data_IF_377134637792
#
_entry.id   IF_377134637792
#
_cell.length_a   1.000
_cell.length_b   1.000
_cell.length_c   1.000
_cell.angle_alpha   90.00
_cell.angle_beta   90.00
_cell.angle_gamma   90.00
#
_symmetry.space_group_name_H-M   'P 1'
#
loop_
_entity.id
_entity.type
_entity.pdbx_description
1 polymer ?
#
# COMPACT_ATOMS: atom_id res chain seq x y z
N UNK A 1 -16.44 -15.52 12.28
CA UNK A 1 -15.22 -15.06 11.38
C UNK A 1 -14.75 -15.55 10.35
N UNK A 2 -14.17 -14.78 9.52
CA UNK A 2 -14.47 -14.76 7.67
C UNK A 2 -12.78 -15.38 7.74
N UNK A 3 -12.17 -16.37 7.58
CA UNK A 3 -11.03 -16.95 7.52
C UNK A 3 -9.90 -16.20 6.83
N UNK A 4 -10.34 -15.95 5.31
CA UNK A 4 -9.86 -15.11 4.26
C UNK A 4 -9.21 -13.77 4.86
N UNK A 5 -9.91 -13.33 5.46
CA UNK A 5 -9.76 -11.87 5.90
C UNK A 5 -8.62 -11.76 7.09
N UNK A 6 -8.43 -12.98 7.62
CA UNK A 6 -7.04 -12.80 8.95
C UNK A 6 -6.17 -13.38 8.22
N UNK A 7 -6.00 -14.03 7.29
CA UNK A 7 -5.26 -14.57 6.33
C UNK A 7 -4.47 -13.12 5.69
N UNK A 8 -5.12 -12.44 5.37
CA UNK A 8 -4.67 -11.00 4.31
C UNK A 8 -4.20 -10.18 5.42
N UNK A 9 -4.83 -10.01 6.64
CA UNK A 9 -4.63 -8.83 7.52
C UNK A 9 -2.76 -9.52 8.17
N UNK A 10 -2.78 -10.68 8.27
CA UNK A 10 -1.49 -11.80 8.98
C UNK A 10 0.14 -10.91 7.56
N UNK A 11 -0.47 -11.48 6.39
CA UNK A 11 0.29 -11.05 5.48
C UNK A 11 0.60 -9.58 5.26
N UNK A 12 -0.12 -8.78 5.47
CA UNK A 12 -0.20 -7.38 5.57
C UNK A 12 1.16 -6.70 6.46
N UNK A 13 0.66 -7.21 7.81
CA UNK A 13 1.94 -7.11 8.64
C UNK A 13 2.49 -7.64 8.88
N UNK A 14 3.06 -8.66 7.84
CA UNK A 14 3.93 -9.45 7.61
C UNK A 14 4.98 -8.27 6.91
N UNK A 15 4.27 -7.70 5.83
CA UNK A 15 4.82 -6.83 4.71
C UNK A 15 5.47 -5.32 5.49
N UNK A 16 4.48 -5.19 6.91
CA UNK A 16 4.27 -3.73 7.55
C UNK A 16 5.76 -3.87 8.51
N UNK A 17 6.18 -4.64 8.88
CA UNK A 17 7.05 -5.71 9.97
C UNK A 17 8.23 -5.46 8.62
N UNK A 18 8.50 -6.00 7.79
CA UNK A 18 9.49 -6.00 6.63
C UNK A 18 9.87 -4.39 6.46
N UNK A 19 8.75 -3.77 5.89
CA UNK A 19 8.71 -2.28 5.76
C UNK A 19 9.46 -1.74 6.91
N UNK A 20 8.96 -1.80 8.26
CA UNK A 20 9.54 -1.14 9.32
C UNK A 20 11.30 -1.32 9.51
N UNK A 21 11.31 -2.70 8.89
CA UNK A 21 12.72 -2.84 9.61
C UNK A 21 13.79 -2.40 8.23
N UNK A 22 13.37 -2.59 7.40
CA UNK A 22 13.74 -1.62 6.24
C UNK A 22 13.81 -0.45 6.17
N UNK A 23 12.86 0.31 7.17
CA UNK A 23 12.80 1.70 7.54
C UNK A 23 14.15 2.39 8.39
N UNK A 24 13.81 1.24 9.44
CA UNK A 24 15.30 1.76 10.39
C UNK A 24 16.71 1.33 10.15
N UNK A 25 16.33 1.00 9.14
CA UNK A 25 18.02 1.12 8.17
C UNK A 25 18.47 1.56 7.16
N UNK A 26 17.25 2.36 6.77
CA UNK A 26 17.20 3.41 5.84
C UNK A 26 17.80 2.55 4.46
N UNK A 27 17.10 1.39 4.15
CA UNK A 27 16.95 0.67 3.13
C UNK A 27 16.40 1.22 2.59
N UNK A 28 15.80 2.15 2.01
CA UNK A 28 14.50 2.91 1.10
C UNK A 28 14.19 2.32 -0.12
N UNK A 29 14.52 1.93 -0.86
CA UNK A 29 13.55 0.69 -2.31
C UNK A 29 13.31 -0.31 -1.69
N UNK A 30 14.01 -1.08 -0.66
CA UNK A 30 13.05 -2.31 0.20
C UNK A 30 12.15 -1.80 0.92
N UNK A 31 12.26 -0.95 1.63
CA UNK A 31 11.06 -0.51 2.34
C UNK A 31 9.70 -0.02 1.36
N UNK A 32 9.69 0.71 0.42
CA UNK A 32 8.71 0.73 -0.33
C UNK A 32 8.08 -0.28 -1.13
N UNK A 33 9.16 -0.87 -1.87
CA UNK A 33 8.49 -2.42 -2.21
C UNK A 33 7.70 -3.21 -1.00
N UNK A 34 8.49 -3.57 0.25
CA UNK A 34 7.10 -4.01 0.85
C UNK A 34 6.17 -3.01 1.25
N UNK A 35 5.98 -1.53 1.06
CA UNK A 35 4.93 -0.68 1.43
C UNK A 35 3.78 -1.23 0.07
N UNK A 36 4.77 -1.35 -0.77
CA UNK A 36 3.92 -1.21 -2.11
C UNK A 36 3.14 -2.58 -2.28
N UNK A 37 3.38 -3.77 -1.42
CA UNK A 37 3.06 -5.15 -1.61
C UNK A 37 1.54 -5.02 -0.52
N UNK A 38 2.01 -4.26 0.93
CA UNK A 38 1.10 -4.14 1.82
C UNK A 38 0.03 -3.13 1.28
N UNK A 39 0.01 -1.94 0.33
CA UNK A 39 -0.79 -1.52 0.15
C UNK A 39 -1.70 -2.29 -0.73
N UNK A 40 -1.16 -3.12 -1.99
CA UNK A 40 -2.04 -4.47 -2.68
C UNK A 40 -2.82 -5.07 -1.28
N UNK A 41 -2.80 -5.50 -0.34
CA UNK A 41 -3.15 -6.34 0.81
C UNK A 41 -4.21 -5.68 1.25
N UNK A 42 -3.74 -4.37 1.77
CA UNK A 42 -4.38 -3.36 2.42
C UNK A 42 -5.55 -2.87 1.51
N UNK A 43 -5.95 -3.18 0.37
CA UNK A 43 -6.91 -2.20 -0.61
C UNK A 43 -7.98 -2.23 0.12
N UNK A 44 -8.57 -3.15 0.51
CA UNK A 44 -10.58 -3.48 0.88
C UNK A 44 -10.26 -3.03 2.26
N UNK A 45 -9.58 -2.51 2.93
CA UNK A 45 -9.39 -2.63 4.57
C UNK A 45 -9.00 -0.90 4.31
N UNK A 46 -10.00 0.28 4.93
CA UNK A 46 -9.33 1.88 4.69
C UNK A 46 -8.66 1.93 5.65
N UNK A 47 -8.77 1.29 7.23
CA UNK A 47 -7.49 1.47 7.89
C UNK A 47 -5.85 1.14 7.03
N UNK A 48 -5.80 -0.51 7.19
CA UNK A 48 -4.46 -0.55 6.45
C UNK A 48 -4.23 0.15 5.35
N UNK A 49 -4.99 0.23 4.34
CA UNK A 49 -4.86 1.50 2.88
C UNK A 49 -4.30 2.66 3.35
N UNK A 50 -5.15 3.21 4.68
CA UNK A 50 -4.86 5.19 4.66
C UNK A 50 -3.00 4.78 5.85
N UNK A 51 -2.85 3.87 6.66
CA UNK A 51 -1.96 3.52 7.01
C UNK A 51 -0.71 3.40 6.10
N UNK A 52 -0.73 2.48 4.99
CA UNK A 52 0.09 2.82 3.90
C UNK A 52 0.56 3.13 3.12
N UNK A 53 -0.26 4.36 2.61
CA UNK A 53 -0.09 5.60 2.01
C UNK A 53 0.71 7.00 2.91
N UNK A 54 -0.06 6.61 4.47
CA UNK A 54 1.45 7.53 5.52
C UNK A 54 2.62 6.94 5.23
N UNK A 55 2.73 5.78 5.31
CA UNK A 55 4.41 5.08 5.51
C UNK A 55 4.84 5.45 4.22
N UNK A 56 4.05 5.08 3.23
CA UNK A 56 5.21 5.99 1.88
C UNK A 56 5.08 7.24 1.78
N UNK A 57 4.21 8.54 2.44
CA UNK A 57 4.31 10.18 2.32
C UNK A 57 5.98 9.86 3.11
N UNK A 58 6.03 8.97 4.34
CA UNK A 58 7.08 9.18 4.96
C UNK A 58 8.43 9.32 4.36
N UNK A 59 8.58 7.61 3.59
CA UNK A 59 9.47 7.33 3.07
C UNK A 59 9.79 8.44 1.83
N UNK A 60 8.96 8.99 1.08
CA UNK A 60 9.22 10.44 0.03
C UNK A 60 9.56 11.41 0.88
N UNK A 61 9.23 11.53 2.32
CA UNK A 61 9.75 12.47 3.22
C UNK A 61 11.30 12.61 2.95
N UNK A 62 11.81 11.32 3.63
CA UNK A 62 13.01 10.84 3.90
C UNK A 62 13.98 10.85 2.61
N UNK A 63 13.85 10.62 1.11
CA UNK A 63 14.27 10.36 0.00
C UNK A 63 13.96 11.80 -0.91
N UNK A 64 13.64 12.73 -0.06
CA UNK A 64 13.60 14.22 -0.46
C UNK A 64 12.20 14.33 -1.99
N UNK A 65 11.59 12.95 -2.15
CA UNK A 65 10.92 12.59 -3.33
C UNK A 65 9.89 13.69 -3.56
N UNK A 66 9.90 14.79 -4.05
CA UNK A 66 8.59 15.63 -4.20
C UNK A 66 7.31 15.17 -4.84
N UNK A 67 7.21 14.41 -5.64
CA UNK A 67 6.32 13.86 -6.68
C UNK A 67 5.66 12.63 -5.69
N UNK A 68 6.35 11.94 -5.21
CA UNK A 68 5.81 10.91 -4.05
C UNK A 68 5.21 11.84 -2.87
N UNK A 69 5.62 13.11 -2.33
CA UNK A 69 5.14 13.57 -1.26
C UNK A 69 4.02 13.70 -1.73
N UNK A 70 3.24 14.93 -2.69
CA UNK A 70 2.19 15.40 -3.44
C UNK A 70 1.26 14.24 -3.86
N UNK A 71 1.67 13.35 -4.47
CA UNK A 71 1.51 11.99 -4.65
C UNK A 71 0.23 11.11 -3.60
N UNK A 72 1.14 11.26 -2.47
CA UNK A 72 1.21 10.20 -1.19
C UNK A 72 -0.32 10.84 -0.41
N UNK A 73 -0.30 12.45 -0.81
CA UNK A 73 -1.18 13.55 -0.04
C UNK A 73 -2.58 13.48 -0.82
N UNK A 74 -2.53 13.14 -2.37
CA UNK A 74 -3.72 13.32 -2.65
C UNK A 74 -4.33 11.82 -2.83
N UNK A 75 -3.75 10.63 -2.81
CA UNK A 75 -4.01 8.93 -2.25
C UNK A 75 -4.23 9.44 -1.06
N UNK A 76 -4.12 9.85 -0.33
CA UNK A 76 -4.99 9.51 1.12
C UNK A 76 -6.48 10.61 0.81
N UNK A 77 -6.80 11.50 0.29
CA UNK A 77 -7.63 12.01 0.37
C UNK A 77 -8.72 11.34 -0.88
N UNK A 78 -8.28 10.94 -1.69
CA UNK A 78 -9.12 10.21 -2.55
C UNK A 78 -9.33 8.87 -2.45
N UNK A 79 -8.26 8.21 -1.72
CA UNK A 79 -8.79 6.77 -1.24
C UNK A 79 -10.05 6.67 -0.34
N UNK A 80 -9.95 7.57 0.58
CA UNK A 80 -11.29 7.89 1.60
C UNK A 80 -12.19 7.81 0.76
N UNK A 81 -12.27 8.61 -0.18
CA UNK A 81 -13.68 9.37 -1.06
C UNK A 81 -13.94 8.05 -1.78
N UNK A 82 -12.79 7.27 -2.79
CA UNK A 82 -13.15 6.05 -3.49
C UNK A 82 -13.25 5.17 -2.99
N UNK A 83 -13.03 4.32 -1.61
CA UNK A 83 -13.52 3.42 -1.08
C UNK A 83 -14.72 3.91 -0.44
N UNK A 84 -15.81 5.08 -0.05
CA UNK A 84 -16.98 5.25 -0.04
C UNK A 84 -17.60 4.81 -1.09
N UNK A 85 -17.06 5.24 -2.03
CA UNK A 85 -17.79 4.96 -3.62
C UNK A 85 -17.69 3.90 -4.45
N UNK A 86 -17.27 2.71 -3.21
CA UNK A 86 -16.88 1.64 -3.84
C UNK A 86 -15.57 1.18 -5.27
N UNK A 87 -14.84 2.27 -5.39
CA UNK A 87 -14.12 1.95 -6.97
C UNK A 87 -13.12 1.81 -6.33
N UNK A 88 -12.24 0.73 -6.41
CA UNK A 88 -10.75 0.27 -5.87
C UNK A 88 -9.98 -0.26 -6.91
N UNK A 89 -8.88 0.50 -7.15
CA UNK A 89 -8.26 0.30 -8.34
C UNK A 89 -7.12 -1.34 -7.82
N UNK A 90 -7.77 -2.52 -7.99
CA UNK A 90 -7.17 -3.41 -7.40
C UNK A 90 -6.00 -4.06 -8.17
N UNK A 91 -5.35 -4.32 -7.62
CA UNK A 91 -3.46 -4.24 -7.58
C UNK A 91 -2.63 -3.45 -7.77
N UNK A 92 -3.09 -2.02 -7.53
CA UNK A 92 -2.19 -0.80 -7.97
C UNK A 92 -1.06 -0.62 -6.51
N UNK A 93 -0.27 -0.53 -6.95
CA UNK A 93 1.22 -0.67 -5.98
C UNK A 93 0.77 0.64 -4.72
N UNK A 94 0.11 1.63 -5.46
CA UNK A 94 0.03 2.73 -4.62
C UNK A 94 1.08 4.04 -4.59
N UNK A 95 2.64 3.98 -5.27
CA UNK A 95 3.03 4.80 -5.80
C UNK A 95 2.94 5.76 -6.96
N UNK A 96 3.28 7.09 -6.60
CA UNK A 96 3.45 8.45 -7.44
C UNK A 96 3.39 7.90 -9.03
N UNK A 97 4.51 7.25 -8.88
CA UNK A 97 4.58 6.66 -10.35
C UNK A 97 3.64 5.97 -10.98
N UNK A 98 2.48 5.90 -10.36
CA UNK A 98 1.23 4.90 -11.20
C UNK A 98 -0.09 5.82 -10.96
N UNK A 99 -0.39 5.38 -12.44
CA UNK A 99 -1.78 6.21 -12.17
C UNK A 99 -2.65 5.52 -11.04
N UNK A 100 -3.34 6.29 -9.93
CA UNK A 100 -4.16 6.09 -9.23
C UNK A 100 -5.34 5.74 -9.33
N UNK A 101 -5.80 5.35 -10.59
CA UNK A 101 -6.78 4.51 -11.01
C UNK A 101 -7.02 3.32 -11.86
N UNK A 102 -5.43 2.90 -12.23
CA UNK A 102 -4.83 1.76 -13.13
C UNK A 102 -5.15 0.34 -11.85
N UNK A 103 -5.72 -0.60 -12.78
CA UNK A 103 -5.96 -1.90 -12.09
C UNK A 103 -4.86 -2.54 -12.81
N UNK A 104 -4.04 -3.23 -11.52
CA UNK A 104 -2.81 -3.79 -12.10
C UNK A 104 -3.04 -5.36 -11.83
N UNK A 105 -1.95 -5.93 -12.36
CA UNK A 105 -2.10 -7.60 -11.85
C UNK A 105 -1.61 -7.60 -10.53
N UNK A 106 -2.17 -8.84 -10.12
CA UNK A 106 -1.62 -9.31 -8.42
C UNK A 106 -0.61 -9.89 -8.54
N UNK A 107 0.65 -9.49 -7.34
CA UNK A 107 1.66 -10.71 -7.43
C UNK A 107 1.34 -12.04 -7.73
N UNK A 108 2.40 -13.23 -8.46
CA UNK A 108 1.93 -14.32 -8.12
C UNK A 108 1.46 -14.93 -6.70
N UNK A 109 2.33 -14.61 -5.44
CA UNK A 109 2.07 -14.77 -4.26
C UNK A 109 1.02 -14.42 -4.03
N UNK A 110 0.41 -13.59 -3.95
CA UNK A 110 -1.15 -12.78 -3.54
C UNK A 110 -2.07 -13.27 -4.78
N UNK A 111 -1.83 -14.02 -5.47
CA UNK A 111 -2.87 -14.65 -6.38
C UNK A 111 -3.61 -15.47 -5.78
N UNK A 112 -2.91 -16.60 -4.72
CA UNK A 112 -3.68 -18.14 -4.17
C UNK A 112 -4.61 -17.25 -2.69
N UNK A 113 -4.00 -15.86 -2.28
CA UNK A 113 -4.52 -15.16 -1.12
C UNK A 113 -5.70 -14.35 -1.24
N UNK A 114 -5.82 -13.96 -2.04
CA UNK A 114 -6.80 -12.93 -2.75
C UNK A 114 -7.97 -13.61 -3.26
N UNK A 115 -8.06 -14.70 -4.13
CA UNK A 115 -8.81 -14.99 -5.02
C UNK A 115 -10.11 -15.16 -4.15
#
# INVERSE_FOLDING_TARGET
>A
MNSNKERVLKYYNQELEEAKAAYQVMAWEKCFFHLERAHILGQRFIIPHTVTHIRMFRVGLHRKDFKEIVGQLFRIVTGVIGSAIGVLPYGNTGGSNVNPFKRMELPEDFKKLLK
#
